data_IF_709122587873
#
_entry.id   IF_709122587873
#
_cell.length_a   1.000
_cell.length_b   1.000
_cell.length_c   1.000
_cell.angle_alpha   90.00
_cell.angle_beta   90.00
_cell.angle_gamma   90.00
#
_symmetry.space_group_name_H-M   'P 1'
#
loop_
_entity.id
_entity.type
_entity.pdbx_description
1 polymer ?
#
# COMPACT_ATOMS: atom_id res chain seq x y z
N UNK A 1 -17.25 0.29 13.78
CA UNK A 1 -15.66 -0.07 13.60
C UNK A 1 -15.15 -0.17 11.62
N UNK A 2 -14.56 0.50 11.48
CA UNK A 2 -14.85 0.49 10.22
C UNK A 2 -13.14 -0.45 9.44
N UNK A 3 -14.28 -2.01 9.30
CA UNK A 3 -12.77 -2.54 8.86
C UNK A 3 -12.50 -1.70 7.17
N UNK A 4 -11.50 -1.48 7.43
CA UNK A 4 -11.18 -0.81 5.98
C UNK A 4 -10.91 -1.71 4.74
N UNK A 5 -11.60 -2.36 4.44
CA UNK A 5 -11.63 -3.62 3.51
C UNK A 5 -11.07 -2.38 1.87
N UNK A 6 -9.96 -2.13 1.55
CA UNK A 6 -10.03 -1.84 0.52
C UNK A 6 -10.17 -2.48 -0.37
N UNK A 7 -10.15 -2.34 -1.77
CA UNK A 7 -9.88 -3.22 -2.81
C UNK A 7 -9.34 -2.72 -4.07
N UNK A 8 -8.98 -3.23 -5.39
CA UNK A 8 -8.43 -3.07 -6.25
C UNK A 8 -9.09 -2.15 -6.85
N UNK A 9 -8.19 -0.43 -7.54
CA UNK A 9 -9.06 0.27 -7.68
C UNK A 9 -9.39 1.63 -6.85
N UNK A 10 -9.36 1.36 -5.89
CA UNK A 10 -9.22 2.31 -4.16
C UNK A 10 -8.29 3.31 -3.96
N UNK A 11 -8.53 4.27 -4.24
CA UNK A 11 -7.28 5.66 -4.29
C UNK A 11 -7.11 5.50 -2.54
N UNK A 12 -6.16 5.52 -1.79
CA UNK A 12 -5.90 5.77 -0.77
C UNK A 12 -4.36 6.53 -0.48
N UNK A 13 -4.21 6.97 1.06
CA UNK A 13 -3.75 8.01 1.13
C UNK A 13 -2.68 6.58 2.56
N UNK A 14 -0.96 7.16 1.88
CA UNK A 14 -0.04 6.43 2.77
C UNK A 14 1.12 7.27 3.01
N UNK A 15 1.68 6.82 3.89
CA UNK A 15 3.25 7.32 4.22
C UNK A 15 4.68 6.80 3.20
N UNK A 16 4.98 6.85 2.42
CA UNK A 16 5.91 6.34 1.92
C UNK A 16 7.00 6.17 2.61
N UNK A 17 7.83 5.15 2.91
CA UNK A 17 8.73 4.80 3.36
C UNK A 17 9.91 4.51 2.52
N UNK A 18 10.58 6.43 2.67
CA UNK A 18 12.19 6.68 1.83
C UNK A 18 11.62 8.13 1.16
N UNK A 19 11.07 8.99 1.12
CA UNK A 19 10.64 9.99 0.76
C UNK A 19 11.50 10.73 1.96
N UNK A 20 12.73 11.33 1.56
CA UNK A 20 13.30 11.89 2.55
C UNK A 20 13.08 13.07 3.44
N UNK A 21 13.07 12.89 5.34
CA UNK A 21 12.65 13.11 5.96
C UNK A 21 11.91 14.61 5.66
N UNK A 22 10.32 14.08 5.71
CA UNK A 22 9.71 15.05 6.27
C UNK A 22 8.45 14.25 6.75
N UNK A 23 8.44 14.82 8.07
CA UNK A 23 7.57 14.30 8.82
C UNK A 23 6.05 14.12 8.68
N UNK A 24 5.28 15.06 7.15
CA UNK A 24 4.22 15.31 7.13
C UNK A 24 4.10 14.49 5.19
N UNK A 25 4.90 13.86 4.80
CA UNK A 25 4.32 13.51 3.10
C UNK A 25 3.75 12.64 3.50
N UNK A 26 2.54 12.80 3.84
CA UNK A 26 1.33 11.70 3.03
C UNK A 26 1.64 11.47 1.49
N UNK A 27 1.25 10.47 0.56
CA UNK A 27 1.27 10.59 -0.38
C UNK A 27 -0.17 9.86 -1.14
N UNK A 28 -0.33 9.87 -2.30
CA UNK A 28 -1.83 9.09 -2.46
C UNK A 28 -1.32 8.18 -3.56
N UNK A 29 -1.78 7.26 -4.26
CA UNK A 29 -2.06 6.27 -5.14
C UNK A 29 -3.03 5.33 -4.92
N UNK A 30 -2.95 4.38 -5.97
CA UNK A 30 -4.10 3.50 -6.30
C UNK A 30 -3.98 1.95 -5.85
N UNK A 31 -4.62 1.14 -5.09
CA UNK A 31 -4.46 0.10 -4.79
C UNK A 31 -4.73 -1.05 -6.56
N UNK A 32 -3.41 -1.56 -6.75
CA UNK A 32 -3.76 -2.26 -8.00
C UNK A 32 -3.38 -3.88 -7.46
N UNK A 33 -3.04 -4.11 -6.61
CA UNK A 33 -3.32 -5.64 -5.90
C UNK A 33 -3.70 -5.73 -4.45
N UNK A 34 -4.11 -7.20 -4.21
CA UNK A 34 -4.44 -7.47 -2.60
C UNK A 34 -3.69 -8.98 -2.24
N UNK A 35 -2.58 -8.91 -1.95
CA UNK A 35 -1.35 -9.91 -1.46
C UNK A 35 -1.83 -10.35 -0.28
N UNK A 36 -2.55 -11.76 0.16
CA UNK A 36 -3.00 -12.35 1.29
C UNK A 36 -2.22 -13.31 1.41
N UNK A 37 -1.12 -13.80 0.50
CA UNK A 37 -0.36 -14.94 0.77
C UNK A 37 0.95 -14.52 0.75
N UNK A 38 2.16 -15.05 1.01
CA UNK A 38 3.54 -14.87 0.53
C UNK A 38 3.78 -15.04 -0.38
N UNK A 39 3.98 -13.73 -0.90
CA UNK A 39 4.76 -13.89 -2.61
C UNK A 39 5.26 -12.62 -2.79
N UNK A 40 6.09 -12.56 -3.91
CA UNK A 40 6.86 -11.09 -4.71
C UNK A 40 5.75 -10.27 -4.68
N UNK A 41 5.51 -9.14 -4.15
CA UNK A 41 5.20 -8.22 -4.57
C UNK A 41 5.47 -6.76 -5.03
N UNK A 42 5.10 -5.68 -5.63
CA UNK A 42 5.47 -4.51 -6.07
C UNK A 42 6.51 -4.54 -7.06
N UNK A 43 6.96 -3.23 -7.61
CA UNK A 43 8.07 -3.39 -8.68
C UNK A 43 8.97 -3.34 -7.83
N UNK A 44 9.47 -3.75 -6.63
CA UNK A 44 10.69 -4.21 -6.46
C UNK A 44 11.01 -5.73 -6.17
N UNK A 45 9.98 -6.46 -6.10
CA UNK A 45 9.87 -8.05 -6.28
C UNK A 45 9.79 -8.80 -4.63
N UNK A 46 10.07 -8.07 -3.86
CA UNK A 46 10.39 -8.34 -2.94
C UNK A 46 9.16 -9.50 -1.90
N UNK A 47 9.36 -10.56 -1.46
CA UNK A 47 8.65 -11.18 -0.47
C UNK A 47 7.68 -10.50 0.04
N UNK A 48 6.48 -10.33 0.45
CA UNK A 48 6.41 -9.67 1.59
C UNK A 48 5.61 -11.18 2.28
N UNK A 49 5.86 -10.86 3.63
CA UNK A 49 5.26 -12.17 4.49
C UNK A 49 3.55 -11.09 4.41
N UNK A 50 2.60 -11.46 3.59
CA UNK A 50 0.90 -11.45 3.87
C UNK A 50 0.12 -12.52 4.02
N UNK A 51 -0.86 -12.49 4.94
CA UNK A 51 -1.36 -14.20 5.14
C UNK A 51 -3.04 -13.26 4.78
N UNK A 52 -4.10 -14.16 4.89
CA UNK A 52 -5.39 -13.70 5.06
C UNK A 52 -6.14 -12.88 6.27
N UNK A 53 -5.21 -12.91 7.21
CA UNK A 53 -5.19 -11.96 8.65
C UNK A 53 -4.31 -11.00 8.66
N UNK A 54 -3.10 -10.65 7.88
CA UNK A 54 -2.32 -9.17 7.32
C UNK A 54 -1.82 -9.37 6.23
N UNK A 55 -3.15 -9.10 5.30
CA UNK A 55 -3.14 -9.00 3.39
C UNK A 55 -2.06 -7.49 3.54
N UNK A 56 -1.48 -7.79 2.37
CA UNK A 56 -0.75 -6.84 2.28
C UNK A 56 -1.15 -6.03 0.49
N UNK A 57 -1.21 -4.61 0.44
CA UNK A 57 -1.72 -4.01 -0.59
C UNK A 57 -1.05 -3.39 -1.30
N UNK A 58 -0.84 -3.55 -2.81
CA UNK A 58 0.17 -3.17 -3.45
C UNK A 58 -0.61 -1.72 -4.10
N UNK A 59 0.61 -0.80 -3.53
CA UNK A 59 -0.18 0.74 -4.09
C UNK A 59 0.89 1.05 -5.07
N UNK A 60 0.27 1.76 -6.29
CA UNK A 60 0.79 2.35 -7.58
C UNK A 60 1.01 3.95 -6.91
N UNK A 61 2.21 4.64 -6.53
CA UNK A 61 2.12 5.74 -6.38
C UNK A 61 1.85 6.59 -7.35
N UNK A 62 0.98 7.35 -7.06
CA UNK A 62 0.63 8.76 -8.25
C UNK A 62 1.59 9.64 -8.74
N UNK A 63 2.96 10.05 -8.13
CA UNK A 63 3.79 10.98 -8.61
C UNK A 63 5.01 10.06 -9.16
N UNK A 64 5.14 8.93 -8.20
CA UNK A 64 6.44 8.49 -8.90
C UNK A 64 6.05 7.32 -9.99
N UNK A 65 4.61 6.76 -10.10
CA UNK A 65 4.41 5.68 -10.99
C UNK A 65 4.83 3.91 -10.19
N UNK A 66 5.65 4.25 -9.05
CA UNK A 66 6.14 2.79 -8.46
C UNK A 66 5.06 2.25 -7.58
N UNK A 67 5.08 0.89 -7.53
CA UNK A 67 4.36 -0.27 -7.12
C UNK A 67 5.27 -0.52 -5.58
N UNK A 68 4.59 -0.41 -4.58
CA UNK A 68 5.12 -0.68 -3.59
C UNK A 68 4.10 -1.70 -2.70
N UNK A 69 4.28 -2.53 -1.58
CA UNK A 69 3.37 -3.04 -0.80
C UNK A 69 2.95 -2.96 0.61
N UNK A 70 2.25 -2.27 0.96
CA UNK A 70 1.86 -1.39 2.73
C UNK A 70 1.07 -2.21 3.25
N UNK A 71 0.99 -3.09 4.77
CA UNK A 71 0.10 -2.87 5.27
C UNK A 71 -1.11 -2.05 5.28
N UNK A 72 -2.36 -2.87 5.51
CA UNK A 72 -3.63 -1.86 6.12
C UNK A 72 -3.46 -0.82 6.91
N UNK A 73 -2.39 -1.43 8.42
CA UNK A 73 -2.35 -0.05 9.00
C UNK A 73 -1.37 1.24 8.18
N UNK A 74 -0.71 1.10 7.35
CA UNK A 74 -0.38 2.86 6.98
C UNK A 74 -0.57 3.19 5.90
N UNK A 75 -1.95 2.66 5.25
CA UNK A 75 -3.28 3.20 4.20
C UNK A 75 -4.39 3.53 5.01
N UNK A 76 -4.62 4.57 4.69
CA UNK A 76 -5.92 4.90 5.15
C UNK A 76 -6.91 5.48 4.00
N UNK A 77 -8.11 5.84 3.75
CA UNK A 77 -8.89 6.23 2.62
C UNK A 77 -8.57 7.93 2.83
N UNK A 78 -8.52 8.11 1.16
CA UNK A 78 -8.15 9.26 0.97
C UNK A 78 -9.46 9.69 0.38
N UNK A 79 -10.04 11.24 0.97
CA UNK A 79 -11.12 11.64 1.33
C UNK A 79 -11.47 12.65 0.14
#
# INVERSE_FOLDING_TARGET
MSQNSFNVGDRVEYQGIGGGNVENSTTHGEITEIVTEKQPAGDSGNVVNASSEDPRFVIRNDNTGKQTAYKADNIKEAE
#
